data_IF_975274221964
#
_entry.id   IF_975274221964
#
_cell.length_a   1.000
_cell.length_b   1.000
_cell.length_c   1.000
_cell.angle_alpha   90.00
_cell.angle_beta   90.00
_cell.angle_gamma   90.00
#
_symmetry.space_group_name_H-M   'P 1'
#
loop_
_entity.id
_entity.type
_entity.pdbx_description
1 polymer ?
#
# COMPACT_ATOMS: atom_id res chain seq x y z
N UNK A 1 -9.35 40.52 17.82
CA UNK A 1 -8.14 40.07 18.96
C UNK A 1 -8.99 38.96 19.05
N UNK A 2 -10.15 38.77 20.12
CA UNK A 2 -10.67 37.78 20.47
C UNK A 2 -11.18 36.20 19.39
N UNK A 3 -12.04 36.77 18.45
CA UNK A 3 -12.25 35.95 17.63
C UNK A 3 -10.98 35.36 16.64
N UNK A 4 -10.32 36.24 16.52
CA UNK A 4 -9.04 35.42 15.59
C UNK A 4 -8.64 34.20 16.29
N UNK A 5 -8.51 34.46 18.31
CA UNK A 5 -8.03 33.54 18.76
C UNK A 5 -8.90 32.31 19.07
N UNK A 6 -10.32 32.83 19.07
CA UNK A 6 -11.26 31.62 19.04
C UNK A 6 -11.23 30.48 17.76
N UNK A 7 -11.21 31.47 16.74
CA UNK A 7 -11.05 30.49 15.46
C UNK A 7 -9.73 29.53 15.24
N UNK A 8 -8.69 30.44 16.14
CA UNK A 8 -7.18 29.74 16.19
C UNK A 8 -7.49 28.35 16.85
N UNK A 9 -8.25 28.32 18.12
CA UNK A 9 -8.29 27.15 19.03
C UNK A 9 -9.37 26.22 18.56
N UNK A 10 -10.20 26.56 17.78
CA UNK A 10 -11.06 25.97 17.32
C UNK A 10 -10.04 24.98 15.99
N UNK A 11 -9.30 25.79 15.49
CA UNK A 11 -8.72 24.64 13.76
C UNK A 11 -7.93 23.77 14.71
N UNK A 12 -7.06 23.90 16.23
CA UNK A 12 -6.38 23.05 16.60
C UNK A 12 -6.80 22.02 17.15
N UNK A 13 -8.27 22.41 17.65
CA UNK A 13 -9.40 20.79 18.50
C UNK A 13 -9.40 20.22 16.89
N UNK A 14 -9.99 20.86 16.43
CA UNK A 14 -9.95 19.99 14.70
C UNK A 14 -8.97 19.04 13.97
N UNK A 15 -7.68 19.57 14.20
CA UNK A 15 -6.63 18.79 13.71
C UNK A 15 -5.77 17.91 14.51
N UNK A 16 -6.24 17.63 15.48
CA UNK A 16 -5.71 16.49 16.55
C UNK A 16 -6.63 15.06 16.32
N UNK A 17 -7.02 14.87 14.79
CA UNK A 17 -7.41 13.37 14.43
C UNK A 17 -6.52 12.62 13.27
N UNK A 18 -5.03 12.84 14.22
CA UNK A 18 -3.64 12.35 13.22
C UNK A 18 -4.05 10.68 14.40
N UNK A 19 -4.95 10.06 13.58
CA UNK A 19 -4.76 8.89 13.66
C UNK A 19 -3.84 7.77 13.17
N UNK A 20 -3.12 8.31 14.02
CA UNK A 20 -1.77 6.97 14.06
C UNK A 20 -2.08 5.30 14.40
N UNK A 21 -3.10 5.03 14.27
CA UNK A 21 -3.71 3.89 14.34
C UNK A 21 -2.71 2.76 14.04
N UNK A 22 -2.19 2.09 14.69
CA UNK A 22 -1.11 0.93 14.02
C UNK A 22 -2.13 0.11 12.66
N UNK A 23 -2.01 -0.35 11.95
CA UNK A 23 -2.89 -1.17 11.24
C UNK A 23 -3.32 -2.49 11.86
N UNK A 24 -4.41 -2.59 11.84
CA UNK A 24 -5.91 -3.79 12.74
C UNK A 24 -4.92 -5.08 12.58
N UNK A 25 -4.29 -6.06 13.65
CA UNK A 25 -3.57 -7.55 13.27
C UNK A 25 -5.10 -8.54 12.22
N UNK A 26 -6.12 -7.72 12.50
CA UNK A 26 -7.27 -8.83 11.55
C UNK A 26 -8.42 -7.87 11.29
N UNK A 27 -9.34 -8.31 10.64
CA UNK A 27 -10.29 -7.64 10.00
C UNK A 27 -11.19 -6.28 11.03
N UNK A 28 -11.40 -5.38 9.99
CA UNK A 28 -12.14 -4.32 10.99
C UNK A 28 -13.71 -4.76 11.33
N UNK A 29 -14.63 -4.52 11.35
CA UNK A 29 -15.74 -4.53 11.44
C UNK A 29 -16.43 -4.09 10.55
N UNK A 30 -16.01 -3.15 9.59
CA UNK A 30 -16.38 -2.73 8.15
C UNK A 30 -15.95 -3.42 7.25
N UNK A 31 -14.47 -4.15 7.45
CA UNK A 31 -13.52 -5.05 6.31
C UNK A 31 -14.63 -6.22 6.73
N UNK A 32 -15.24 -6.86 7.19
CA UNK A 32 -15.96 -8.36 7.70
C UNK A 32 -17.33 -8.27 6.94
N UNK A 33 -17.65 -6.96 7.44
CA UNK A 33 -19.28 -6.99 6.58
C UNK A 33 -19.15 -7.45 5.23
N UNK A 34 -17.92 -7.03 4.44
CA UNK A 34 -17.81 -6.47 3.05
C UNK A 34 -16.62 -8.53 2.35
N UNK A 35 -16.74 -8.76 3.47
CA UNK A 35 -15.96 -10.27 3.25
C UNK A 35 -16.74 -10.84 1.82
N UNK A 36 -17.77 -10.76 1.71
CA UNK A 36 -18.89 -11.32 0.53
C UNK A 36 -17.93 -10.79 -0.86
N UNK A 37 -17.15 -9.72 -1.11
CA UNK A 37 -16.45 -9.00 -2.30
C UNK A 37 -15.46 -10.07 -2.43
N UNK A 38 -14.71 -10.60 -1.81
CA UNK A 38 -13.50 -11.11 -1.63
C UNK A 38 -13.69 -12.36 -2.89
N UNK A 39 -14.97 -13.10 -3.12
CA UNK A 39 -15.27 -13.50 -3.79
C UNK A 39 -15.72 -12.96 -5.34
N UNK A 40 -16.14 -11.64 -5.46
CA UNK A 40 -16.57 -11.21 -6.69
C UNK A 40 -15.39 -11.49 -7.67
N UNK A 41 -13.84 -10.91 -6.73
CA UNK A 41 -13.12 -10.71 -7.52
C UNK A 41 -12.18 -11.85 -7.95
N UNK A 42 -12.41 -12.97 -7.33
CA UNK A 42 -11.75 -14.42 -7.77
C UNK A 42 -12.18 -15.24 -9.19
N UNK A 43 -11.42 -15.81 -9.52
CA UNK A 43 -11.52 -17.00 -11.01
C UNK A 43 -11.33 -18.04 -10.61
N UNK A 44 -12.14 -19.01 -10.94
CA UNK A 44 -11.90 -20.39 -10.57
C UNK A 44 -10.75 -20.41 -11.98
N UNK A 45 -9.88 -21.61 -11.38
CA UNK A 45 -8.66 -21.64 -12.48
C UNK A 45 -8.50 -23.12 -12.25
N UNK A 46 -7.88 -24.23 -13.10
CA UNK A 46 -7.49 -25.38 -12.95
C UNK A 46 -6.06 -25.53 -12.52
N UNK A 47 -5.82 -25.70 -11.41
CA UNK A 47 -4.41 -25.63 -10.88
C UNK A 47 -2.90 -25.95 -11.65
N UNK A 48 -1.88 -25.60 -11.11
CA UNK A 48 -1.37 -25.54 -11.69
C UNK A 48 -0.14 -27.03 -12.18
N UNK A 49 0.71 -27.45 -13.23
CA UNK A 49 1.23 -29.26 -12.91
C UNK A 49 2.06 -29.24 -12.06
N UNK A 50 1.96 -30.38 -11.43
CA UNK A 50 2.58 -30.67 -10.51
C UNK A 50 4.00 -31.32 -10.76
N UNK A 51 5.71 -30.94 -9.66
CA UNK A 51 5.43 -30.78 -8.49
C UNK A 51 5.06 -28.94 -8.58
N UNK A 52 4.23 -28.65 -7.53
CA UNK A 52 4.25 -26.86 -7.54
C UNK A 52 5.59 -26.68 -6.35
N UNK A 53 6.34 -25.66 -6.80
CA UNK A 53 7.32 -25.10 -6.13
C UNK A 53 7.37 -23.96 -5.86
N UNK A 54 7.71 -22.91 -4.55
CA UNK A 54 7.14 -21.68 -4.35
C UNK A 54 8.72 -20.81 -4.47
N UNK A 55 8.81 -19.75 -5.41
CA UNK A 55 10.55 -19.44 -5.26
C UNK A 55 10.70 -18.52 -4.10
N UNK A 56 12.10 -18.82 -3.79
CA UNK A 56 12.52 -18.29 -2.45
C UNK A 56 13.04 -16.85 -3.00
N UNK A 57 12.70 -15.82 -1.70
CA UNK A 57 13.46 -14.54 -2.05
C UNK A 57 14.69 -14.41 -2.77
N UNK A 58 15.70 -14.98 -1.97
CA UNK A 58 16.99 -15.37 -2.29
C UNK A 58 17.40 -15.59 -3.82
N UNK A 59 16.36 -16.48 -4.09
CA UNK A 59 16.65 -16.76 -5.69
C UNK A 59 16.73 -16.17 -6.73
N UNK A 60 17.22 -16.33 -7.99
CA UNK A 60 17.86 -15.02 -9.28
C UNK A 60 15.97 -14.35 -9.41
N UNK A 61 15.67 -13.32 -9.21
CA UNK A 61 14.79 -12.29 -10.19
C UNK A 61 15.24 -11.86 -10.91
N UNK A 62 14.14 -10.77 -11.59
CA UNK A 62 14.07 -10.44 -12.57
C UNK A 62 13.70 -8.96 -12.50
N UNK A 63 13.56 -8.12 -11.61
CA UNK A 63 12.98 -7.22 -10.99
C UNK A 63 12.31 -6.65 -9.90
N UNK A 64 11.96 -5.59 -9.78
CA UNK A 64 11.22 -5.68 -7.91
C UNK A 64 10.03 -4.60 -8.48
N UNK A 65 9.22 -5.08 -8.40
CA UNK A 65 7.68 -3.88 -7.99
C UNK A 65 7.43 -3.13 -6.99
N UNK A 66 7.36 -1.95 -7.16
CA UNK A 66 6.69 -1.27 -6.01
C UNK A 66 6.44 -0.03 -6.89
N UNK A 67 5.27 0.38 -5.83
CA UNK A 67 4.25 1.58 -5.95
C UNK A 67 4.65 2.65 -5.88
N UNK A 68 4.00 3.63 -6.28
CA UNK A 68 3.95 5.20 -6.15
C UNK A 68 2.37 5.47 -5.49
N UNK A 69 2.33 6.13 -4.12
CA UNK A 69 3.63 7.14 -3.62
C UNK A 69 4.06 6.22 -2.78
N UNK A 70 5.34 6.54 -2.74
CA UNK A 70 6.51 5.64 -2.91
C UNK A 70 7.00 5.72 -1.18
N UNK A 71 6.71 4.29 0.00
CA UNK A 71 6.96 3.92 1.29
C UNK A 71 7.98 3.90 1.44
N UNK A 72 9.39 3.58 0.68
CA UNK A 72 9.99 3.21 0.71
C UNK A 72 11.60 5.19 0.29
N UNK A 73 12.55 5.30 0.83
CA UNK A 73 13.37 5.89 0.36
C UNK A 73 13.79 6.05 -1.04
N UNK A 74 14.14 7.36 -2.11
CA UNK A 74 14.27 6.99 -3.47
C UNK A 74 15.76 6.76 -3.37
N UNK A 75 16.68 6.92 -2.46
CA UNK A 75 18.29 6.10 -2.76
C UNK A 75 17.89 4.43 -2.19
N UNK A 76 17.18 3.56 -2.13
CA UNK A 76 16.89 2.47 -1.68
C UNK A 76 16.61 1.79 -3.24
N UNK A 77 15.51 3.04 -3.63
CA UNK A 77 14.89 2.45 -5.32
C UNK A 77 16.18 2.70 -6.14
N UNK A 78 16.72 3.65 -5.89
CA UNK A 78 18.01 4.20 -6.85
C UNK A 78 19.37 2.55 -6.76
N UNK A 79 19.51 1.97 -5.29
CA UNK A 79 20.41 1.50 -5.28
C UNK A 79 19.90 0.28 -5.95
N UNK A 80 19.10 -0.40 -6.00
CA UNK A 80 18.01 -1.19 -6.36
C UNK A 80 17.89 -1.38 -8.32
N UNK A 81 18.01 -0.12 -8.51
CA UNK A 81 18.05 -0.04 -9.79
C UNK A 81 19.41 -0.15 -10.75
N UNK A 82 20.63 -0.40 -9.81
CA UNK A 82 21.84 -0.43 -10.65
C UNK A 82 21.90 -2.14 -11.52
N UNK A 83 21.16 -2.74 -10.12
CA UNK A 83 21.07 -4.07 -10.89
C UNK A 83 20.03 -4.98 -11.37
N UNK A 84 19.07 -4.26 -10.91
CA UNK A 84 17.46 -5.14 -11.09
C UNK A 84 16.40 -3.95 -12.21
N UNK A 85 15.59 -4.55 -13.12
CA UNK A 85 14.51 -3.46 -13.79
C UNK A 85 13.39 -3.19 -12.33
N UNK A 86 13.51 -2.13 -12.09
CA UNK A 86 12.21 -1.28 -11.51
C UNK A 86 10.39 -1.23 -12.59
N UNK A 87 9.63 -1.47 -11.83
CA UNK A 87 8.58 -1.72 -12.47
C UNK A 87 7.78 -1.15 -11.04
N UNK A 88 7.49 0.23 -11.70
CA UNK A 88 6.43 1.12 -10.88
C UNK A 88 5.29 1.15 -11.38
N UNK A 89 4.22 0.77 -10.48
CA UNK A 89 2.75 0.91 -10.68
C UNK A 89 2.37 1.96 -10.04
N UNK A 90 1.79 2.91 -11.04
CA UNK A 90 1.29 4.73 -10.62
C UNK A 90 -0.01 4.66 -11.36
N UNK A 91 -0.81 5.65 -10.71
CA UNK A 91 -2.30 5.73 -11.01
C UNK A 91 -2.04 6.81 -12.24
N UNK A 92 -3.21 6.27 -12.90
CA UNK A 92 -3.38 7.23 -14.69
C UNK A 92 -2.91 8.78 -14.40
N UNK A 93 -3.60 9.10 -13.03
CA UNK A 93 -3.40 10.56 -12.88
C UNK A 93 -2.14 11.30 -12.40
N UNK A 94 -1.40 10.51 -11.72
CA UNK A 94 0.26 10.54 -11.64
C UNK A 94 1.31 9.69 -11.97
N UNK A 95 1.11 9.35 -13.34
CA UNK A 95 1.62 9.15 -14.71
C UNK A 95 2.20 10.41 -15.10
N UNK A 96 2.88 11.25 -14.87
CA UNK A 96 3.60 12.18 -15.57
C UNK A 96 4.57 12.90 -15.71
#
# INVERSE_FOLDING_TARGET
MHSLILSLFVSVILATNNSRGELPIGLTEDERSRIHEIYTMGRDTDPPPTPIRNVAEYERMKGVLIRYPFGISTAIIAEMSEDVTIYCLVSSSQQS
#
